data_IF_893751273447
#
_entry.id   IF_893751273447
#
_cell.length_a   1.000
_cell.length_b   1.000
_cell.length_c   1.000
_cell.angle_alpha   90.00
_cell.angle_beta   90.00
_cell.angle_gamma   90.00
#
_symmetry.space_group_name_H-M   'P 1'
#
loop_
_entity.id
_entity.type
_entity.pdbx_description
1 polymer ?
#
# COMPACT_ATOMS: atom_id res chain seq x y z
N UNK A 1 -0.76 17.21 -8.40
CA UNK A 1 -0.14 15.74 -8.63
C UNK A 1 0.90 15.75 -9.43
N UNK A 2 1.62 14.53 -9.93
CA UNK A 2 2.43 13.82 -10.88
C UNK A 2 2.20 12.44 -11.14
N UNK A 3 2.10 12.10 -12.52
CA UNK A 3 1.74 10.81 -12.82
C UNK A 3 3.08 10.20 -12.06
N UNK A 4 3.00 8.93 -11.42
CA UNK A 4 3.77 8.40 -11.10
C UNK A 4 3.29 6.61 -11.83
N UNK A 5 3.88 5.67 -12.28
CA UNK A 5 4.00 4.58 -13.20
C UNK A 5 4.92 3.61 -12.41
N UNK A 6 4.23 2.45 -11.62
CA UNK A 6 4.96 1.27 -11.27
C UNK A 6 4.97 -0.29 -11.90
N UNK A 7 5.98 -0.81 -12.47
CA UNK A 7 6.17 -2.04 -13.41
C UNK A 7 6.30 -1.80 -14.06
N UNK A 8 6.55 -2.75 -15.16
CA UNK A 8 6.15 -3.07 -16.62
C UNK A 8 5.10 -2.50 -17.14
N UNK A 9 5.31 -1.54 -18.69
CA UNK A 9 4.70 -1.17 -19.41
C UNK A 9 3.74 -2.16 -20.15
N UNK A 10 4.07 -3.42 -20.29
CA UNK A 10 2.90 -4.72 -21.00
C UNK A 10 2.28 -5.59 -19.80
N UNK A 11 2.28 -4.89 -18.67
CA UNK A 11 1.30 -5.64 -17.56
C UNK A 11 0.10 -5.91 -17.86
N UNK A 12 -0.42 -7.28 -17.93
CA UNK A 12 -1.78 -7.71 -17.80
C UNK A 12 -2.54 -7.01 -17.07
N UNK A 13 -1.98 -6.85 -15.49
CA UNK A 13 -2.42 -7.30 -14.62
C UNK A 13 -2.23 -5.69 -13.83
N UNK A 14 -3.30 -4.49 -13.68
CA UNK A 14 -2.90 -2.77 -13.78
C UNK A 14 -4.47 -1.98 -12.87
N UNK A 15 -3.87 -1.28 -11.66
CA UNK A 15 -4.44 -0.93 -11.20
C UNK A 15 -4.45 0.88 -11.62
N UNK A 16 -5.33 1.66 -12.19
CA UNK A 16 -5.16 2.92 -12.18
C UNK A 16 -5.99 3.34 -11.56
N UNK A 17 -5.77 4.98 -10.52
CA UNK A 17 -6.16 5.59 -9.40
C UNK A 17 -5.69 6.83 -9.52
N UNK A 18 -6.29 7.97 -9.06
CA UNK A 18 -5.81 9.09 -7.86
C UNK A 18 -4.87 8.54 -7.20
N UNK A 19 -4.00 9.00 -6.85
CA UNK A 19 -3.13 8.31 -5.30
C UNK A 19 -4.27 8.26 -3.97
N UNK A 20 -4.90 9.38 -3.75
CA UNK A 20 -6.07 9.66 -2.80
C UNK A 20 -7.29 8.79 -2.66
N UNK A 21 -8.16 8.08 -4.10
CA UNK A 21 -8.56 7.28 -4.12
C UNK A 21 -8.02 6.15 -3.82
N UNK A 22 -6.64 5.67 -4.22
CA UNK A 22 -6.27 4.30 -3.84
C UNK A 22 -5.61 4.18 -2.49
N UNK A 23 -5.18 5.22 -1.86
CA UNK A 23 -4.67 4.72 -0.41
C UNK A 23 -6.15 5.41 0.27
N UNK A 24 -7.37 6.05 0.47
CA UNK A 24 -8.04 5.84 1.06
C UNK A 24 -8.82 4.06 0.98
N UNK A 25 -8.84 3.53 -0.45
CA UNK A 25 -9.51 1.77 -0.57
C UNK A 25 -8.73 1.07 0.29
N UNK A 26 -7.11 1.13 0.15
CA UNK A 26 -6.33 0.34 0.88
C UNK A 26 -6.25 0.22 2.18
N UNK A 27 -6.52 1.60 2.61
CA UNK A 27 -6.24 1.94 4.27
C UNK A 27 -8.03 1.67 5.12
N UNK A 28 -9.13 0.89 3.83
CA UNK A 28 -10.21 0.49 4.67
C UNK A 28 -11.33 1.67 5.10
N UNK A 29 -10.80 3.06 4.14
CA UNK A 29 -11.30 4.53 4.24
C UNK A 29 -12.87 4.29 3.53
N UNK A 30 -12.78 4.01 2.42
CA UNK A 30 -13.98 4.03 1.27
C UNK A 30 -14.40 2.34 1.08
N UNK A 31 -15.55 2.08 0.51
CA UNK A 31 -15.26 0.91 -0.62
C UNK A 31 -14.69 1.43 -2.15
N UNK A 32 -14.14 0.52 -2.78
CA UNK A 32 -13.84 0.35 -4.10
C UNK A 32 -14.63 1.02 -4.86
N UNK A 33 -16.37 0.70 -4.95
CA UNK A 33 -17.17 0.84 -5.63
C UNK A 33 -17.56 2.81 -5.86
N UNK A 34 -17.51 2.84 -4.54
CA UNK A 34 -17.39 4.32 -3.98
C UNK A 34 -16.39 5.61 -4.71
N UNK A 35 -15.47 4.87 -5.67
CA UNK A 35 -14.20 5.58 -6.17
C UNK A 35 -13.87 5.26 -7.78
N UNK A 36 -12.78 6.08 -7.93
CA UNK A 36 -12.26 5.99 -9.34
C UNK A 36 -11.57 5.48 -9.96
N UNK A 37 -11.13 4.16 -8.78
CA UNK A 37 -10.74 3.45 -9.63
C UNK A 37 -10.74 2.46 -10.30
N UNK A 38 -9.56 2.04 -11.20
CA UNK A 38 -10.11 1.05 -12.88
C UNK A 38 -9.08 0.40 -12.12
N UNK A 39 -9.06 -1.27 -12.65
CA UNK A 39 -8.62 -2.55 -12.95
C UNK A 39 -8.59 -2.95 -14.36
N UNK A 40 -7.39 -3.73 -15.04
CA UNK A 40 -6.94 -4.25 -15.87
C UNK A 40 -6.72 -5.86 -15.47
N UNK A 41 -7.01 -6.72 -15.76
CA UNK A 41 -7.42 -8.20 -15.57
C UNK A 41 -7.80 -8.77 -14.47
N UNK A 42 -8.44 -9.82 -14.43
CA UNK A 42 -8.36 -10.31 -12.95
C UNK A 42 -8.21 -10.46 -11.39
N UNK A 43 -7.14 -10.76 -11.88
CA UNK A 43 -5.99 -10.95 -10.20
C UNK A 43 -6.28 -8.98 -9.62
N UNK A 44 -6.00 -7.90 -10.47
CA UNK A 44 -5.58 -6.63 -9.69
C UNK A 44 -7.22 -6.58 -9.39
N UNK A 45 -8.73 -6.39 -9.87
CA UNK A 45 -9.73 -6.35 -9.85
C UNK A 45 -9.79 -6.96 -8.34
N UNK A 46 -9.17 -8.72 -8.28
CA UNK A 46 -9.52 -9.15 -6.60
C UNK A 46 -8.70 -8.43 -5.81
N UNK A 47 -7.34 -8.44 -5.93
CA UNK A 47 -6.68 -7.41 -5.50
C UNK A 47 -6.73 -6.82 -4.42
N UNK A 48 -7.74 -5.51 -5.41
CA UNK A 48 -7.99 -4.60 -4.81
C UNK A 48 -9.30 -4.70 -3.77
N UNK A 49 -10.12 -5.78 -3.96
CA UNK A 49 -11.06 -6.21 -3.04
C UNK A 49 -10.56 -6.04 -1.83
N UNK A 50 -9.11 -6.73 -1.83
CA UNK A 50 -8.23 -7.67 -0.75
C UNK A 50 -7.39 -6.47 0.01
N UNK A 51 -7.08 -5.95 -0.81
CA UNK A 51 -5.99 -4.89 -0.07
C UNK A 51 -6.04 -3.94 0.76
N UNK A 52 -4.78 -4.33 1.78
CA UNK A 52 -4.47 -3.44 2.90
C UNK A 52 -3.39 -3.07 3.30
N UNK A 53 -2.97 -1.88 3.62
CA UNK A 53 -1.94 -1.27 3.77
C UNK A 53 -1.10 -1.93 5.76
N UNK A 54 -2.27 -1.76 6.34
CA UNK A 54 -1.76 -2.22 7.73
C UNK A 54 -2.76 -3.60 7.88
N UNK A 55 -2.38 -4.76 7.25
CA UNK A 55 -2.69 -5.77 7.65
C UNK A 55 -2.88 -6.34 8.97
N UNK A 56 -3.64 -6.22 9.68
CA UNK A 56 -3.15 -6.97 11.35
C UNK A 56 -3.50 -6.19 12.68
N UNK A 57 -2.75 -6.21 13.40
CA UNK A 57 -2.58 -5.35 14.87
C UNK A 57 -1.63 -4.50 14.81
N UNK A 58 -1.43 -3.26 15.93
CA UNK A 58 -0.29 -2.50 15.83
C UNK A 58 1.06 -3.43 16.03
N UNK A 59 2.17 -2.74 15.13
CA UNK A 59 3.49 -3.78 15.79
C UNK A 59 4.00 -3.20 16.41
N UNK A 60 5.05 -2.86 17.42
CA UNK A 60 5.95 -2.44 18.54
C UNK A 60 6.34 -1.24 18.18
N UNK A 61 6.20 -0.72 16.69
CA UNK A 61 6.79 0.54 16.89
C UNK A 61 7.78 0.16 16.16
N UNK A 62 8.72 1.32 15.19
CA UNK A 62 10.05 1.21 14.69
C UNK A 62 10.96 1.51 16.16
N UNK A 63 12.29 0.74 16.40
CA UNK A 63 13.37 1.35 17.14
C UNK A 63 13.88 2.53 17.01
N UNK A 64 14.33 3.25 17.47
CA UNK A 64 15.12 4.67 17.32
C UNK A 64 16.50 4.58 17.14
N UNK A 65 17.01 4.51 15.89
CA UNK A 65 18.73 4.67 15.51
C UNK A 65 19.27 4.99 16.83
N UNK A 66 19.36 5.92 17.63
CA UNK A 66 19.78 6.38 18.87
C UNK A 66 19.21 4.94 19.72
N UNK A 67 18.45 3.71 20.27
CA UNK A 67 18.22 2.92 21.25
C UNK A 67 18.72 1.60 20.75
N UNK A 68 19.47 2.09 18.85
CA UNK A 68 20.51 0.70 18.29
C UNK A 68 21.96 1.10 19.27
N UNK A 69 22.03 2.61 18.84
CA UNK A 69 23.66 2.57 19.47
C UNK A 69 23.98 2.25 20.90
N UNK A 70 23.12 2.00 22.38
CA UNK A 70 23.29 1.88 23.41
C UNK A 70 23.34 0.30 23.43
N UNK A 71 23.23 -0.25 22.38
CA UNK A 71 23.14 -1.86 22.54
C UNK A 71 25.05 -1.99 22.45
N UNK A 72 25.57 -1.59 21.63
CA UNK A 72 26.88 -1.84 21.40
C UNK A 72 27.99 -1.90 22.22
N UNK A 73 27.32 -1.90 23.57
CA UNK A 73 28.14 -1.52 24.65
C UNK A 73 28.34 -2.65 26.09
N UNK A 74 28.83 -3.81 25.30
CA UNK A 74 29.37 -5.00 26.46
C UNK A 74 30.12 -5.68 25.72
N UNK A 75 31.35 -6.34 25.86
CA UNK A 75 32.32 -7.47 25.70
C UNK A 75 31.73 -8.50 25.38
#
# INVERSE_FOLDING_TARGET
>A
GSIWNFGPQEAKEVVVASALDFCLVVTQRRNISETKITTSGPISSEWMHIAQAYAGAVGPGRETQASLADQGGSK
#
